data_IF_518808591172
#
_entry.id   IF_518808591172
#
_cell.length_a   1.000
_cell.length_b   1.000
_cell.length_c   1.000
_cell.angle_alpha   90.00
_cell.angle_beta   90.00
_cell.angle_gamma   90.00
#
_symmetry.space_group_name_H-M   'P 1'
#
loop_
_entity.id
_entity.type
_entity.pdbx_description
1 polymer ?
#
# COMPACT_ATOMS: atom_id res chain seq x y z
N UNK A 1 -3.55 14.06 5.08
CA UNK A 1 -3.27 13.56 3.67
C UNK A 1 -2.09 13.08 3.26
N UNK A 2 -2.26 12.44 2.24
CA UNK A 2 -0.94 11.47 1.44
C UNK A 2 -1.37 11.14 0.11
N UNK A 3 -0.44 12.01 -0.59
CA UNK A 3 -0.41 12.27 -2.08
C UNK A 3 0.41 10.96 -2.86
N UNK A 4 1.24 10.65 -2.51
CA UNK A 4 2.05 9.56 -3.17
C UNK A 4 2.60 8.60 -1.58
N UNK A 5 3.12 7.49 -1.69
CA UNK A 5 3.77 6.86 -1.36
C UNK A 5 4.97 5.91 -2.19
N UNK A 6 6.20 5.43 -1.70
CA UNK A 6 7.25 4.68 -2.54
C UNK A 6 7.00 3.67 -1.99
N UNK A 7 7.06 2.50 -2.46
CA UNK A 7 7.28 1.01 -1.70
C UNK A 7 8.28 0.01 -3.15
N UNK A 8 8.84 -0.96 -2.14
CA UNK A 8 9.55 -2.12 -2.82
C UNK A 8 9.25 -3.16 -3.82
N UNK A 9 9.42 -3.74 -4.79
CA UNK A 9 8.69 -4.80 -5.35
C UNK A 9 10.14 -6.27 -6.12
N UNK A 10 9.75 -6.63 -6.45
CA UNK A 10 10.97 -7.67 -6.82
C UNK A 10 10.12 -7.87 -8.27
N UNK A 11 9.46 -7.21 -8.68
CA UNK A 11 7.90 -7.38 -9.68
C UNK A 11 7.56 -6.09 -9.89
N UNK A 12 7.99 -5.08 -10.44
CA UNK A 12 7.38 -3.96 -10.17
C UNK A 12 6.23 -3.68 -11.07
N UNK A 13 6.31 -3.82 -12.05
CA UNK A 13 5.26 -3.77 -13.15
C UNK A 13 3.96 -4.52 -12.70
N UNK A 14 4.17 -5.80 -12.04
CA UNK A 14 2.65 -6.68 -11.31
C UNK A 14 2.53 -6.11 -10.34
N UNK A 15 3.24 -5.95 -9.42
CA UNK A 15 2.85 -5.04 -8.07
C UNK A 15 2.04 -3.99 -8.36
N UNK A 16 2.69 -2.92 -9.06
CA UNK A 16 1.66 -1.31 -9.76
C UNK A 16 0.56 -2.11 -10.46
N UNK A 17 0.19 -3.24 -11.26
CA UNK A 17 -0.72 -3.86 -11.74
C UNK A 17 -1.66 -4.19 -10.77
N UNK A 18 -1.72 -4.94 -9.84
CA UNK A 18 -2.73 -5.17 -9.56
C UNK A 18 -3.21 -4.03 -8.02
N UNK A 19 -1.93 -3.24 -8.04
CA UNK A 19 -2.80 -1.63 -6.78
C UNK A 19 -3.63 -0.64 -7.77
N UNK A 20 -3.70 -0.99 -9.22
CA UNK A 20 -3.76 -0.29 -9.88
C UNK A 20 -5.25 -1.05 -9.91
N UNK A 21 -5.43 -2.24 -10.26
CA UNK A 21 -6.90 -3.00 -10.51
C UNK A 21 -7.63 -3.25 -8.85
N UNK A 22 -6.60 -3.37 -7.45
CA UNK A 22 -7.83 -3.02 -6.57
C UNK A 22 -8.55 -1.57 -6.34
N UNK A 23 -7.82 -0.31 -7.11
CA UNK A 23 -8.29 0.70 -7.39
C UNK A 23 -8.94 1.23 -8.08
N UNK A 24 -9.24 -0.21 -8.86
CA UNK A 24 -10.19 0.33 -10.00
C UNK A 24 -9.38 1.58 -11.32
N UNK A 25 -8.17 2.03 -11.11
CA UNK A 25 -7.31 3.01 -11.48
C UNK A 25 -6.44 2.34 -12.43
N UNK A 26 -4.90 3.29 -12.87
CA UNK A 26 -4.78 2.58 -14.10
C UNK A 26 -3.18 2.35 -13.42
N UNK A 27 -2.32 1.74 -14.09
CA UNK A 27 -0.80 1.83 -13.45
C UNK A 27 -0.07 2.65 -15.17
N UNK A 28 1.08 3.10 -14.88
CA UNK A 28 1.75 3.35 -16.10
C UNK A 28 3.47 3.37 -15.42
N UNK A 29 4.40 3.33 -16.39
CA UNK A 29 6.22 3.33 -16.16
C UNK A 29 6.01 4.85 -15.73
N UNK A 30 7.05 4.59 -14.76
CA UNK A 30 7.82 5.91 -14.28
C UNK A 30 9.13 6.14 -15.20
N UNK A 31 9.20 6.63 -15.82
CA UNK A 31 10.33 7.02 -16.93
C UNK A 31 11.76 7.66 -16.09
N UNK A 32 11.75 8.42 -15.20
CA UNK A 32 12.87 9.01 -14.66
C UNK A 32 13.00 8.26 -13.77
N UNK A 33 12.65 6.92 -13.28
CA UNK A 33 13.21 5.72 -12.67
C UNK A 33 13.21 4.47 -13.11
N UNK A 34 14.48 3.90 -14.24
CA UNK A 34 13.81 2.58 -15.35
C UNK A 34 13.36 1.48 -14.28
N UNK A 35 12.62 0.90 -14.53
CA UNK A 35 11.97 -0.33 -13.97
C UNK A 35 11.09 -0.26 -12.85
N UNK A 36 10.96 0.88 -12.58
CA UNK A 36 9.89 1.55 -11.52
C UNK A 36 8.25 2.26 -12.27
N UNK A 37 6.98 1.78 -11.53
CA UNK A 37 5.85 1.58 -12.06
C UNK A 37 4.92 2.61 -11.33
N UNK A 38 4.61 3.30 -11.49
CA UNK A 38 3.23 4.09 -10.73
C UNK A 38 1.69 3.49 -10.83
N UNK A 39 0.96 3.10 -9.71
CA UNK A 39 -0.12 2.79 -9.49
C UNK A 39 -0.94 3.74 -9.58
N UNK A 40 -1.87 4.76 -10.25
CA UNK A 40 -2.33 5.81 -9.94
C UNK A 40 -3.93 5.14 -9.82
N UNK A 41 -4.69 6.02 -8.57
CA UNK A 41 -5.91 5.28 -8.09
C UNK A 41 -6.97 6.24 -8.56
N UNK A 42 -6.71 7.22 -9.43
CA UNK A 42 -8.10 8.05 -10.04
C UNK A 42 -8.44 9.24 -8.90
N UNK A 43 -8.58 8.77 -8.10
CA UNK A 43 -9.57 10.00 -6.90
C UNK A 43 -9.59 11.34 -7.06
N UNK A 44 -9.88 11.82 -6.23
CA UNK A 44 -9.91 13.48 -6.20
C UNK A 44 -8.72 14.02 -5.81
N UNK A 45 -8.01 13.57 -5.06
CA UNK A 45 -6.80 13.12 -4.72
C UNK A 45 -5.61 12.88 -5.66
N UNK A 46 -5.84 12.27 -6.34
CA UNK A 46 -4.91 11.68 -7.73
C UNK A 46 -3.74 11.24 -6.81
N UNK A 47 -4.21 10.27 -5.85
CA UNK A 47 -3.19 8.96 -4.77
C UNK A 47 -2.36 8.22 -5.60
N UNK A 48 -1.12 7.95 -5.78
CA UNK A 48 -0.45 7.29 -6.24
C UNK A 48 0.53 6.62 -5.29
N UNK A 49 1.00 5.18 -5.66
CA UNK A 49 1.96 4.22 -5.08
C UNK A 49 2.80 3.76 -6.06
N UNK A 50 4.09 4.72 -5.87
CA UNK A 50 5.17 4.15 -6.67
C UNK A 50 5.65 3.13 -6.43
N UNK A 51 6.20 2.07 -7.29
CA UNK A 51 6.55 0.61 -7.30
C UNK A 51 8.34 0.84 -7.67
N UNK A 52 9.15 0.71 -6.70
CA UNK A 52 10.11 0.62 -7.07
C UNK A 52 11.14 -0.91 -7.20
N UNK A 53 12.03 -0.83 -8.22
CA UNK A 53 12.90 -2.57 -8.24
C UNK A 53 13.42 -2.25 -6.59
N UNK A 54 13.11 -3.64 -5.85
CA UNK A 54 13.88 -3.93 -4.43
C UNK A 54 15.24 -3.86 -5.07
N UNK A 55 15.82 -2.85 -3.33
CA UNK A 55 17.11 -1.57 -2.94
C UNK A 55 17.09 -0.60 -3.78
N UNK A 56 16.57 -0.20 -4.63
CA UNK A 56 16.57 1.58 -5.49
C UNK A 56 16.09 2.17 -4.05
N UNK A 57 16.98 2.57 -3.22
CA UNK A 57 16.84 3.39 -2.19
C UNK A 57 17.55 4.77 -2.46
N UNK A 58 16.22 5.69 -1.89
CA UNK A 58 16.20 7.35 -1.60
C UNK A 58 16.78 7.48 -0.54
N UNK A 59 18.20 8.35 -0.98
CA UNK A 59 19.54 8.87 -0.17
C UNK A 59 19.27 10.24 -0.23
N UNK A 60 19.59 10.96 0.90
CA UNK A 60 19.72 12.20 0.85
C UNK A 60 21.00 12.85 -0.11
N UNK A 61 20.56 13.47 -0.95
CA UNK A 61 21.54 14.22 -2.14
C UNK A 61 21.23 15.88 -2.20
N UNK A 62 22.44 16.74 -2.76
CA UNK A 62 22.02 17.93 -3.01
C UNK A 62 21.26 18.34 -4.01
N UNK A 63 19.89 19.34 -3.87
CA UNK A 63 19.29 19.64 -4.68
C UNK A 63 17.80 18.92 -5.05
N UNK A 64 18.20 17.67 -4.97
CA UNK A 64 16.90 16.52 -4.88
C UNK A 64 17.65 15.10 -4.31
N UNK A 65 16.77 14.61 -4.11
CA UNK A 65 17.48 12.92 -3.09
C UNK A 65 17.78 12.02 -4.51
N UNK A 66 19.06 11.60 -4.02
CA UNK A 66 19.64 10.43 -4.79
C UNK A 66 19.43 9.31 -4.61
N UNK A 67 19.49 8.30 -5.98
CA UNK A 67 19.23 7.28 -5.37
C UNK A 67 20.43 6.48 -5.52
N UNK A 68 20.62 5.23 -4.66
CA UNK A 68 21.79 4.18 -4.29
C UNK A 68 20.42 2.54 -4.52
N UNK A 69 21.56 1.58 -5.15
CA UNK A 69 21.43 0.41 -5.24
C UNK A 69 21.63 -0.18 -4.25
N UNK A 70 21.10 -1.08 -2.92
CA UNK A 70 21.57 -1.44 -2.24
C UNK A 70 21.76 -3.34 -3.18
N UNK A 71 23.00 -3.69 -2.68
CA UNK A 71 22.80 -5.06 -3.34
C UNK A 71 22.02 -6.44 -2.77
N UNK A 72 22.27 -5.73 -1.61
CA UNK A 72 21.49 -7.03 -0.24
C UNK A 72 20.03 -6.69 0.49
N UNK A 73 19.56 -6.12 0.09
CA UNK A 73 18.23 -4.99 0.06
C UNK A 73 17.46 -5.99 1.44
N UNK A 74 16.73 -6.18 2.63
CA UNK A 74 15.77 -6.69 3.22
C UNK A 74 14.84 -7.20 2.30
N UNK A 75 14.42 -8.39 2.48
CA UNK A 75 13.03 -8.54 2.18
C UNK A 75 11.71 -8.08 2.44
N UNK A 76 12.04 -7.92 3.90
CA UNK A 76 10.67 -7.38 4.82
C UNK A 76 11.25 -6.22 5.31
N UNK A 77 9.96 -5.10 5.35
CA UNK A 77 10.05 -4.00 5.12
C UNK A 77 9.11 -3.71 7.00
N UNK A 78 10.05 -2.00 7.84
CA UNK A 78 10.07 -1.94 8.88
C UNK A 78 8.50 -0.94 8.65
N UNK A 79 8.00 -0.70 7.38
CA UNK A 79 6.76 0.29 6.58
C UNK A 79 5.74 -0.69 6.10
N UNK A 80 4.63 -0.27 6.26
CA UNK A 80 3.71 -0.84 5.26
C UNK A 80 2.35 0.16 4.89
N UNK A 81 1.38 0.27 4.00
CA UNK A 81 0.65 1.06 3.91
C UNK A 81 -0.63 0.74 4.12
N UNK A 82 -2.11 1.25 4.70
CA UNK A 82 -3.06 1.10 4.72
C UNK A 82 -3.72 2.09 3.85
N UNK A 83 -4.46 1.53 2.73
CA UNK A 83 -5.55 1.84 1.50
C UNK A 83 -6.49 1.88 1.59
N UNK A 84 -7.31 2.63 1.20
CA UNK A 84 -8.40 2.20 0.64
C UNK A 84 -8.76 2.13 -0.86
N UNK A 85 -9.37 0.54 -1.15
CA UNK A 85 -9.52 -0.11 -2.03
C UNK A 85 -11.44 -0.12 -2.50
N UNK A 86 -11.06 0.20 -4.21
CA UNK A 86 -12.65 -0.07 -4.61
C UNK A 86 -13.11 -0.92 -4.65
N UNK A 87 -12.64 -2.28 -4.54
CA UNK A 87 -13.37 -3.50 -4.99
C UNK A 87 -13.76 -4.20 -3.36
N UNK A 88 -13.54 -5.50 -3.04
CA UNK A 88 -14.78 -6.03 -2.17
C UNK A 88 -13.89 -7.39 -1.49
N UNK A 89 -13.55 -7.75 -0.73
CA UNK A 89 -13.09 -8.39 0.50
C UNK A 89 -12.90 -9.94 -0.77
N UNK A 90 -13.75 -10.01 -0.99
CA UNK A 90 -13.92 -11.91 -2.09
C UNK A 90 -12.96 -11.37 -3.41
N UNK A 91 -12.81 -10.25 -3.70
CA UNK A 91 -12.22 -9.58 -5.03
C UNK A 91 -11.09 -9.24 -4.36
N UNK A 92 -10.38 -9.00 -3.50
CA UNK A 92 -8.90 -8.76 -2.98
C UNK A 92 -8.57 -10.44 -2.71
N UNK A 93 -9.10 -11.49 -2.24
CA UNK A 93 -8.86 -12.77 -1.63
C UNK A 93 -8.60 -13.46 -3.36
N UNK A 94 -9.46 -12.94 -4.20
CA UNK A 94 -9.16 -13.81 -5.51
C UNK A 94 -7.97 -13.06 -6.41
N UNK A 95 -7.71 -12.09 -6.33
CA UNK A 95 -6.80 -11.15 -6.70
C UNK A 95 -5.52 -12.06 -5.92
N UNK A 96 -5.32 -12.09 -4.54
CA UNK A 96 -4.58 -12.64 -3.88
C UNK A 96 -3.80 -13.98 -4.11
N UNK A 97 -5.22 -14.87 -4.19
CA UNK A 97 -5.02 -16.25 -4.50
C UNK A 97 -4.11 -16.40 -6.20
N UNK A 98 -4.83 -15.62 -7.03
CA UNK A 98 -4.03 -15.37 -8.53
C UNK A 98 -2.48 -15.38 -8.77
N UNK A 99 -2.12 -14.23 -7.39
CA UNK A 99 -1.05 -13.94 -7.61
C UNK A 99 0.20 -14.76 -6.75
N UNK A 100 -0.74 -15.43 -5.82
CA UNK A 100 -0.07 -16.55 -4.98
C UNK A 100 0.75 -15.83 -3.91
N UNK A 101 -0.04 -14.14 -3.54
CA UNK A 101 0.41 -14.02 -2.42
C UNK A 101 -0.60 -14.10 -0.79
N UNK A 102 0.28 -13.91 0.15
CA UNK A 102 -0.56 -14.40 1.07
C UNK A 102 -1.48 -13.04 1.45
N UNK A 103 -2.69 -13.61 1.80
CA UNK A 103 -3.79 -12.67 2.19
C UNK A 103 -4.82 -13.03 3.54
N UNK A 104 -5.21 -12.50 4.89
CA UNK A 104 -5.76 -13.08 5.53
C UNK A 104 -6.88 -11.15 5.88
N UNK A 105 -8.03 -12.07 6.89
CA UNK A 105 -8.71 -11.28 7.21
C UNK A 105 -8.68 -10.70 8.73
N UNK A 106 -8.28 -9.72 8.87
CA UNK A 106 -8.09 -9.18 10.40
C UNK A 106 -8.77 -8.18 10.94
N UNK A 107 -9.46 -8.15 12.36
CA UNK A 107 -9.54 -7.07 12.48
C UNK A 107 -8.94 -6.35 14.02
N UNK A 108 -9.40 -4.86 14.11
CA UNK A 108 -8.57 -3.99 14.84
C UNK A 108 -9.80 -3.92 16.06
N UNK A 109 -9.98 -5.09 16.85
CA UNK A 109 -10.86 -4.83 18.09
C UNK A 109 -11.79 -4.33 17.97
N UNK A 110 -12.72 -4.61 17.08
CA UNK A 110 -14.19 -4.21 16.55
C UNK A 110 -14.16 -2.69 15.80
N UNK A 111 -13.32 -1.96 15.84
CA UNK A 111 -13.32 -0.44 15.33
C UNK A 111 -13.31 -0.44 13.95
N UNK A 112 -12.42 -1.01 13.19
CA UNK A 112 -12.99 -1.38 11.29
C UNK A 112 -12.27 -2.91 11.08
N UNK A 113 -11.85 -3.58 10.33
CA UNK A 113 -11.05 -4.20 9.42
C UNK A 113 -10.65 -4.26 8.19
N UNK A 114 -9.64 -4.80 8.11
CA UNK A 114 -8.54 -4.93 6.78
C UNK A 114 -8.56 -5.92 6.55
N UNK A 115 -8.16 -6.60 4.84
CA UNK A 115 -7.73 -7.57 4.21
C UNK A 115 -6.08 -7.29 4.17
N UNK A 116 -5.23 -8.05 5.33
CA UNK A 116 -3.70 -7.72 4.94
C UNK A 116 -3.37 -8.70 4.12
N UNK A 117 -2.89 -8.36 2.67
CA UNK A 117 -2.21 -8.18 1.78
C UNK A 117 -0.84 -8.16 1.46
N UNK A 118 -0.43 -9.17 1.50
CA UNK A 118 0.86 -9.39 1.51
C UNK A 118 2.03 -9.71 0.06
N UNK A 119 1.97 -8.53 -0.55
CA UNK A 119 2.27 -8.29 -1.87
C UNK A 119 3.95 -9.02 -1.82
N UNK A 120 3.88 -9.83 -3.16
CA UNK A 120 5.08 -10.81 -3.07
C UNK A 120 5.24 -11.56 -1.38
N UNK A 121 4.50 -11.68 -0.58
CA UNK A 121 4.47 -12.02 0.59
C UNK A 121 6.37 -11.51 1.08
N UNK A 122 6.00 -10.33 0.82
CA UNK A 122 7.22 -9.10 1.49
C UNK A 122 6.78 -7.92 1.86
N UNK A 123 5.77 -7.44 1.24
CA UNK A 123 5.60 -6.32 1.55
C UNK A 123 4.00 -5.88 2.42
N UNK A 124 3.78 -5.45 3.51
CA UNK A 124 2.01 -5.75 4.18
C UNK A 124 1.23 -4.16 3.28
N UNK A 125 0.03 -4.46 2.59
CA UNK A 125 -1.01 -3.66 2.29
C UNK A 125 -2.09 -3.48 3.32
N UNK A 126 -2.22 -3.31 4.37
CA UNK A 126 -3.67 -3.46 4.87
C UNK A 126 -5.12 -2.54 4.21
N UNK A 127 -5.82 -3.45 3.51
CA UNK A 127 -6.77 -3.09 2.31
C UNK A 127 -8.02 -2.76 2.78
N UNK A 128 -8.51 -1.59 2.87
CA UNK A 128 -9.66 -1.10 3.57
C UNK A 128 -10.79 -1.08 2.63
N UNK A 129 -11.94 -1.92 2.56
CA UNK A 129 -12.80 -1.42 1.69
C UNK A 129 -14.03 -0.66 1.66
N UNK A 130 -14.86 -0.19 0.90
CA UNK A 130 -15.67 0.87 1.05
C UNK A 130 -16.27 1.05 2.38
N UNK A 131 -16.66 -0.14 2.96
CA UNK A 131 -17.49 0.13 3.61
C UNK A 131 -16.41 0.09 5.43
N UNK A 132 -15.42 -0.55 5.29
CA UNK A 132 -13.90 0.04 6.32
C UNK A 132 -13.75 1.04 5.83
N UNK A 133 -13.90 1.84 4.63
CA UNK A 133 -13.34 3.20 5.10
C UNK A 133 -14.04 3.85 6.02
N UNK A 134 -15.76 3.89 5.66
CA UNK A 134 -16.82 4.62 6.95
C UNK A 134 -15.91 4.22 8.03
N UNK A 135 -16.11 3.01 8.52
CA UNK A 135 -16.01 1.99 9.71
C UNK A 135 -14.39 3.01 10.38
N UNK A 136 -13.69 3.17 9.77
CA UNK A 136 -12.25 3.66 10.09
C UNK A 136 -12.51 5.00 10.67
N UNK A 137 -13.21 6.00 9.38
CA UNK A 137 -12.91 7.38 9.58
C UNK A 137 -13.99 7.89 10.55
N UNK A 138 -15.38 6.40 11.09
CA UNK A 138 -16.00 7.11 12.31
C UNK A 138 -15.55 6.82 13.52
N UNK A 139 -14.26 5.48 13.47
CA UNK A 139 -13.89 5.21 15.16
C UNK A 139 -11.99 6.13 14.98
N UNK A 140 -11.70 5.89 13.74
CA UNK A 140 -10.26 6.45 13.99
C UNK A 140 -10.20 8.20 14.26
N UNK A 141 -11.18 8.71 15.23
CA UNK A 141 -11.07 10.09 15.15
C UNK A 141 -10.28 10.39 16.69
N UNK A 142 -9.52 11.28 16.71
CA UNK A 142 -8.71 11.79 18.28
C UNK A 142 -9.54 11.87 18.78
N UNK A 143 -10.50 12.11 19.61
CA UNK A 143 -11.50 11.86 20.65
C UNK A 143 -11.63 10.57 21.44
N UNK A 144 -12.23 9.90 19.96
CA UNK A 144 -12.23 8.15 20.30
C UNK A 144 -10.86 7.65 20.70
N UNK A 145 -10.05 7.93 20.28
CA UNK A 145 -8.52 7.17 20.88
C UNK A 145 -7.76 7.96 21.86
N UNK A 146 -7.94 9.00 22.21
CA UNK A 146 -7.66 9.25 23.54
C UNK A 146 -8.58 8.70 24.35
N UNK A 147 -10.01 8.55 24.25
CA UNK A 147 -11.07 8.14 25.38
C UNK A 147 -10.05 6.48 25.52
N UNK A 148 -9.93 5.94 24.93
CA UNK A 148 -9.48 4.32 24.42
C UNK A 148 -8.17 4.28 25.44
N UNK A 149 -6.90 5.18 24.88
CA UNK A 149 -5.65 4.96 25.52
C UNK A 149 -5.88 5.64 26.76
N UNK A 150 -6.71 6.04 27.60
CA UNK A 150 -6.47 6.63 28.73
C UNK A 150 -7.54 5.81 29.03
N UNK A 151 -7.73 4.79 29.25
CA UNK A 151 -9.12 3.49 30.12
C UNK A 151 -8.26 2.12 29.90
N UNK A 152 -7.00 2.23 29.48
CA UNK A 152 -5.80 1.39 29.67
C UNK A 152 -4.67 1.98 30.73
#
# INVERSE_FOLDING_TARGET
>A
MLFHASIPADEPERVAGVIAELWRGSMLPFPPFPGAFMAWSGDERRTVVDVYPRGREHVPAEGMFGVRTNPAPSAYSESHLALGVAVSSDEIFAIAAREGWLAQASDRDGLFSVVELWVENKFLLELLTPQEQTRYADNMTIAKLRALFDAT
#
